data_IF_498282100433
#
_entry.id   IF_498282100433
#
_cell.length_a   1.000
_cell.length_b   1.000
_cell.length_c   1.000
_cell.angle_alpha   90.00
_cell.angle_beta   90.00
_cell.angle_gamma   90.00
#
_symmetry.space_group_name_H-M   'P 1'
#
loop_
_entity.id
_entity.type
_entity.pdbx_description
1 polymer ?
#
# COMPACT_ATOMS: atom_id res chain seq x y z
N UNK A 1 24.96 19.43 18.56
CA UNK A 1 25.12 18.05 17.64
C UNK A 1 25.59 17.55 18.29
N UNK A 2 24.78 15.95 17.55
CA UNK A 2 25.07 14.62 17.88
C UNK A 2 25.20 13.80 17.64
N UNK A 3 26.50 13.20 17.36
CA UNK A 3 27.33 12.20 16.15
C UNK A 3 26.70 10.93 16.58
N UNK A 4 25.69 10.39 15.55
CA UNK A 4 24.94 8.97 14.94
C UNK A 4 25.79 7.90 14.37
N UNK A 5 25.80 6.83 14.79
CA UNK A 5 26.14 6.11 13.48
C UNK A 5 25.09 4.57 13.14
N UNK A 6 25.05 4.21 12.14
CA UNK A 6 24.61 3.45 11.93
C UNK A 6 25.23 2.27 10.86
N UNK A 7 24.83 0.65 10.98
CA UNK A 7 24.99 -0.11 10.42
C UNK A 7 24.60 0.04 9.15
N UNK A 8 24.77 -0.34 7.82
CA UNK A 8 23.71 -0.89 6.91
C UNK A 8 24.03 -2.49 6.69
N UNK A 9 24.49 -3.47 7.61
CA UNK A 9 24.48 -4.26 7.61
C UNK A 9 23.94 -5.71 8.65
N UNK A 10 22.86 -6.10 8.49
CA UNK A 10 21.97 -6.88 9.74
C UNK A 10 23.24 -7.59 10.93
N UNK A 11 23.89 -8.17 9.89
CA UNK A 11 25.09 -9.47 10.26
C UNK A 11 26.42 -9.09 10.84
N UNK A 12 26.84 -8.77 12.17
CA UNK A 12 28.26 -8.19 12.10
C UNK A 12 28.99 -9.49 12.97
N UNK A 13 30.15 -9.62 13.24
CA UNK A 13 30.99 -10.25 13.49
C UNK A 13 31.42 -9.23 14.76
N UNK A 14 32.17 -10.11 15.98
CA UNK A 14 32.81 -8.98 16.60
C UNK A 14 34.01 -7.81 16.61
N UNK A 15 34.75 -8.29 15.85
CA UNK A 15 35.72 -7.85 15.15
C UNK A 15 35.05 -6.34 14.62
N UNK A 16 34.27 -6.58 13.68
CA UNK A 16 33.85 -5.21 12.99
C UNK A 16 33.30 -4.73 14.14
N UNK A 17 32.14 -5.57 14.97
CA UNK A 17 31.70 -4.54 16.06
C UNK A 17 32.58 -3.34 16.73
N UNK A 18 33.87 -3.82 16.87
CA UNK A 18 34.87 -3.10 17.69
C UNK A 18 35.56 -2.35 16.50
N UNK A 19 35.95 -2.64 15.18
CA UNK A 19 36.27 -1.92 14.28
C UNK A 19 35.07 -0.57 14.20
N UNK A 20 33.80 -0.82 14.01
CA UNK A 20 32.29 0.49 14.21
C UNK A 20 32.38 1.58 15.34
N UNK A 21 32.65 0.48 16.74
CA UNK A 21 32.53 1.32 17.64
C UNK A 21 33.73 1.97 17.62
N UNK A 22 35.33 2.08 17.78
CA UNK A 22 36.23 3.13 17.62
C UNK A 22 36.96 3.62 16.04
N UNK A 23 35.63 3.43 14.92
CA UNK A 23 35.76 4.27 14.20
C UNK A 23 35.72 5.93 14.52
N UNK A 24 35.90 7.15 14.14
CA UNK A 24 36.04 8.11 14.29
C UNK A 24 34.64 8.94 13.18
N UNK A 25 33.85 10.35 13.14
CA UNK A 25 33.44 11.09 12.84
C UNK A 25 33.80 10.80 10.94
N UNK A 26 35.32 11.27 11.12
CA UNK A 26 35.45 10.98 9.36
C UNK A 26 36.25 9.84 9.05
N UNK A 27 35.29 8.46 9.52
CA UNK A 27 35.45 7.05 8.94
C UNK A 27 34.59 6.65 7.81
N UNK A 28 34.82 6.21 6.55
CA UNK A 28 33.67 5.84 5.76
C UNK A 28 33.90 4.45 5.64
N UNK A 29 32.70 3.63 5.54
CA UNK A 29 32.91 2.10 5.29
C UNK A 29 31.44 1.85 4.29
N UNK A 30 31.83 1.13 3.76
CA UNK A 30 30.41 0.81 2.77
C UNK A 30 29.11 -0.13 3.89
N UNK A 31 29.81 -0.62 4.92
CA UNK A 31 28.72 -1.32 5.92
C UNK A 31 28.52 0.15 7.35
N UNK A 32 28.87 0.92 7.47
CA UNK A 32 28.00 1.94 7.91
C UNK A 32 28.54 2.98 7.30
N UNK A 33 27.31 4.39 8.55
CA UNK A 33 26.93 5.66 7.83
C UNK A 33 27.47 6.06 9.34
N UNK A 34 28.35 7.36 9.40
CA UNK A 34 28.36 8.33 10.65
C UNK A 34 27.96 9.59 9.72
N UNK A 35 27.21 9.89 11.16
CA UNK A 35 26.01 11.53 10.92
C UNK A 35 26.25 12.20 11.48
N UNK A 36 25.91 13.61 11.56
CA UNK A 36 26.45 14.74 12.38
C UNK A 36 24.88 15.48 12.28
N UNK A 37 24.46 15.15 13.60
CA UNK A 37 22.85 15.20 13.17
C UNK A 37 23.08 16.76 14.35
N UNK A 38 22.58 17.53 13.92
CA UNK A 38 21.66 19.02 14.75
C UNK A 38 20.34 18.71 15.03
N UNK A 39 19.60 18.15 16.91
CA UNK A 39 18.53 17.46 17.05
C UNK A 39 17.75 19.19 17.09
N UNK A 40 16.83 19.83 16.31
CA UNK A 40 16.20 21.12 16.04
C UNK A 40 14.79 20.89 16.80
N UNK A 41 14.60 20.56 18.36
CA UNK A 41 13.70 20.07 18.62
C UNK A 41 11.92 20.26 18.19
N UNK A 42 11.99 21.71 17.59
CA UNK A 42 10.80 22.44 16.97
C UNK A 42 10.49 21.83 15.41
N UNK A 43 11.23 21.43 15.11
CA UNK A 43 11.13 20.67 13.85
C UNK A 43 10.51 19.10 13.93
N UNK A 44 10.88 18.22 15.08
CA UNK A 44 10.31 17.73 14.99
C UNK A 44 8.96 17.05 16.40
N UNK A 45 8.51 18.38 16.42
CA UNK A 45 7.70 18.48 17.24
C UNK A 45 6.22 17.55 16.50
N UNK A 46 5.22 16.54 17.13
CA UNK A 46 4.21 15.67 16.45
C UNK A 46 4.56 15.05 15.28
N UNK A 47 6.02 14.61 15.41
CA UNK A 47 6.36 14.09 14.39
C UNK A 47 7.36 12.88 14.20
N UNK A 48 7.90 12.37 13.58
CA UNK A 48 8.44 11.21 14.08
C UNK A 48 10.23 11.54 13.71
N UNK A 49 10.93 10.96 14.68
CA UNK A 49 12.64 11.44 14.47
C UNK A 49 13.00 10.43 13.07
N UNK A 50 13.35 11.04 12.12
CA UNK A 50 13.75 10.47 11.13
C UNK A 50 15.39 10.53 11.06
N UNK A 51 16.71 9.95 10.89
CA UNK A 51 17.52 9.97 10.43
C UNK A 51 18.45 10.27 9.47
N UNK A 52 17.45 11.12 8.70
CA UNK A 52 18.15 11.28 7.23
C UNK A 52 19.40 12.00 7.41
N UNK A 53 20.44 11.91 6.35
CA UNK A 53 21.50 12.45 6.09
C UNK A 53 20.97 13.71 5.25
N UNK A 54 21.94 14.82 5.08
CA UNK A 54 21.63 16.19 4.36
C UNK A 54 21.13 15.71 2.93
N UNK A 55 21.91 14.70 2.52
CA UNK A 55 21.28 14.41 1.02
C UNK A 55 19.63 14.15 0.56
N UNK A 56 19.42 13.08 1.71
CA UNK A 56 18.08 12.70 1.72
C UNK A 56 17.35 13.72 1.86
N UNK A 57 17.40 14.83 2.83
CA UNK A 57 16.69 15.70 3.23
C UNK A 57 16.87 16.85 2.24
N UNK A 58 17.75 17.34 1.37
CA UNK A 58 17.68 18.14 0.36
C UNK A 58 16.90 17.38 -0.46
N UNK A 59 16.49 16.25 -1.24
CA UNK A 59 15.81 15.24 -1.92
C UNK A 59 14.02 15.10 -1.53
N UNK A 60 13.93 15.08 -0.11
CA UNK A 60 12.93 15.19 0.65
C UNK A 60 12.07 16.85 0.36
N UNK A 61 13.10 17.65 0.74
CA UNK A 61 13.01 19.32 0.45
C UNK A 61 12.14 19.56 -0.57
N UNK A 62 12.81 19.16 -2.44
CA UNK A 62 12.75 19.04 -3.52
C UNK A 62 11.73 18.71 -3.76
N UNK A 63 11.17 17.51 -3.29
CA UNK A 63 9.63 16.45 -3.31
C UNK A 63 8.19 17.91 -2.85
N UNK A 64 8.92 18.13 -1.86
CA UNK A 64 7.95 19.03 -1.00
C UNK A 64 7.72 20.48 -1.67
N UNK A 65 8.41 20.50 -2.19
CA UNK A 65 8.80 22.18 -2.95
C UNK A 65 7.70 21.82 -4.63
N UNK A 66 7.68 21.35 -4.63
CA UNK A 66 6.31 21.24 -5.78
C UNK A 66 4.98 21.80 -5.49
N UNK A 67 4.71 22.11 -6.45
CA UNK A 67 2.94 22.76 -6.21
C UNK A 67 2.55 21.28 -6.23
N UNK A 68 1.82 21.05 -4.97
CA UNK A 68 1.31 19.60 -4.84
C UNK A 68 -0.31 19.79 -3.33
N UNK A 69 -0.65 18.99 -3.32
CA UNK A 69 -1.63 18.85 -2.28
C UNK A 69 -1.27 17.28 -1.40
N UNK A 70 -1.80 17.82 -0.21
CA UNK A 70 -1.84 16.40 0.80
C UNK A 70 -3.48 15.75 0.73
N UNK A 71 -3.79 14.29 0.79
CA UNK A 71 -4.34 13.33 1.16
C UNK A 71 -5.27 14.81 2.94
N UNK A 72 -6.49 14.72 2.77
CA UNK A 72 -7.13 14.82 4.28
C UNK A 72 -7.58 13.82 5.15
N UNK A 73 -7.90 13.89 6.38
CA UNK A 73 -8.56 12.97 6.82
C UNK A 73 -9.38 12.12 6.83
N UNK A 74 -10.13 12.94 5.80
CA UNK A 74 -11.40 12.65 5.09
C UNK A 74 -11.58 11.20 3.93
N UNK A 75 -10.30 11.49 3.79
CA UNK A 75 -10.12 11.00 2.13
C UNK A 75 -9.22 9.01 2.64
N UNK A 76 -9.23 9.22 3.78
CA UNK A 76 -8.33 8.18 4.31
C UNK A 76 -8.93 7.70 5.17
N UNK A 77 -9.68 5.81 5.19
CA UNK A 77 -10.07 5.08 6.34
C UNK A 77 -9.30 3.84 6.44
N UNK A 78 -8.98 3.61 7.39
CA UNK A 78 -8.62 2.35 7.87
C UNK A 78 -9.36 1.29 7.63
N UNK A 79 -8.89 0.24 7.60
CA UNK A 79 -9.65 -1.06 7.24
C UNK A 79 -10.90 -1.40 8.84
N UNK A 80 -11.65 -2.13 8.51
CA UNK A 80 -12.49 -2.88 9.91
C UNK A 80 -11.21 -3.96 10.83
N UNK A 81 -11.98 -3.65 12.17
CA UNK A 81 -12.01 -4.52 13.22
C UNK A 81 -12.61 -5.10 13.98
N UNK A 82 -12.93 -6.50 13.43
CA UNK A 82 -13.99 -7.07 14.16
C UNK A 82 -14.18 -7.55 15.60
N UNK A 83 -12.59 -7.91 16.16
CA UNK A 83 -12.31 -8.13 17.32
C UNK A 83 -13.09 -9.37 18.26
N UNK A 84 -13.31 -10.41 17.65
CA UNK A 84 -11.69 -10.66 17.34
C UNK A 84 -12.31 -11.70 16.34
N UNK A 85 -11.70 -11.34 15.16
CA UNK A 85 -11.48 -11.90 13.88
C UNK A 85 -12.36 -13.76 14.15
N UNK A 86 -11.46 -14.63 14.29
CA UNK A 86 -11.38 -15.48 15.16
C UNK A 86 -10.83 -16.27 16.31
N UNK A 87 -10.95 -17.53 16.68
CA UNK A 87 -10.80 -17.81 17.95
C UNK A 87 -9.06 -18.09 18.29
N UNK A 88 -8.22 -17.01 19.05
CA UNK A 88 -6.64 -17.15 18.89
C UNK A 88 -6.67 -17.86 20.22
N UNK A 89 -5.00 -18.17 20.10
CA UNK A 89 -4.67 -19.19 21.42
C UNK A 89 -4.76 -18.10 23.36
N UNK A 90 -5.01 -17.14 22.93
CA UNK A 90 -5.68 -16.34 24.35
C UNK A 90 -7.21 -16.79 24.30
N UNK A 91 -7.52 -16.34 23.26
CA UNK A 91 -9.20 -16.28 23.84
C UNK A 91 -9.65 -17.44 23.90
N UNK A 92 -9.09 -18.84 23.83
CA UNK A 92 -9.33 -20.40 23.61
C UNK A 92 -9.49 -20.16 25.58
N UNK A 93 -8.43 -20.10 26.09
CA UNK A 93 -8.44 -20.35 27.12
C UNK A 93 -9.64 -19.47 28.07
N UNK A 94 -10.35 -18.82 28.02
CA UNK A 94 -11.41 -18.24 28.65
C UNK A 94 -12.42 -19.08 28.38
N UNK A 95 -12.91 -20.48 27.47
CA UNK A 95 -14.27 -21.29 27.40
C UNK A 95 -13.47 -22.63 28.51
N UNK A 96 -14.26 -23.30 29.00
CA UNK A 96 -14.22 -24.12 29.86
C UNK A 96 -13.93 -25.56 29.08
N UNK A 97 -13.26 -26.42 29.60
CA UNK A 97 -13.30 -27.55 28.71
C UNK A 97 -14.75 -28.56 27.82
N UNK A 98 -15.55 -28.24 28.85
CA UNK A 98 -17.46 -28.41 28.49
C UNK A 98 -17.47 -27.78 27.14
N UNK A 99 -17.46 -26.36 27.49
CA UNK A 99 -17.71 -25.16 26.29
C UNK A 99 -17.13 -25.20 24.93
N UNK A 100 -15.90 -26.20 25.73
CA UNK A 100 -14.84 -26.26 24.16
C UNK A 100 -15.60 -27.81 23.44
N UNK A 101 -15.33 -28.82 24.28
CA UNK A 101 -16.23 -30.09 23.46
C UNK A 101 -17.62 -29.84 22.79
N UNK A 102 -18.65 -29.13 23.40
CA UNK A 102 -19.87 -28.89 23.01
C UNK A 102 -19.68 -28.23 21.94
N UNK A 103 -19.41 -27.54 22.25
CA UNK A 103 -19.42 -26.46 20.76
C UNK A 103 -18.38 -26.53 19.86
N UNK A 104 -17.02 -27.54 19.89
CA UNK A 104 -16.52 -27.97 18.77
C UNK A 104 -15.07 -26.52 18.86
N UNK A 105 -14.98 -25.55 19.59
CA UNK A 105 -14.12 -24.50 19.44
C UNK A 105 -12.86 -25.08 19.60
N UNK A 106 -11.86 -23.89 18.47
CA UNK A 106 -10.63 -24.74 18.14
C UNK A 106 -10.15 -23.61 17.75
N UNK A 107 -8.78 -23.35 17.81
CA UNK A 107 -8.07 -22.40 17.64
C UNK A 107 -8.03 -21.69 15.87
N UNK A 108 -8.91 -20.57 15.23
CA UNK A 108 -8.80 -20.62 13.40
C UNK A 108 -10.11 -20.99 13.65
N UNK A 109 -10.87 -21.13 14.35
CA UNK A 109 -12.57 -21.14 14.27
C UNK A 109 -12.90 -19.38 13.75
N UNK A 110 -13.52 -19.64 12.82
CA UNK A 110 -14.14 -18.33 12.71
C UNK A 110 -15.44 -17.73 13.55
N UNK A 111 -15.20 -16.50 14.04
CA UNK A 111 -16.16 -15.81 14.70
C UNK A 111 -17.02 -14.56 14.25
N UNK A 112 -15.98 -13.71 14.17
CA UNK A 112 -16.95 -12.35 13.00
C UNK A 112 -16.68 -12.68 11.85
N UNK A 113 -15.05 -13.22 11.61
CA UNK A 113 -14.60 -13.88 10.33
C UNK A 113 -14.59 -14.86 9.92
N UNK A 114 -15.44 -15.77 8.89
CA UNK A 114 -15.80 -16.87 8.66
C UNK A 114 -15.30 -17.13 7.27
N UNK A 115 -15.01 -18.65 6.72
CA UNK A 115 -14.52 -19.47 5.88
C UNK A 115 -16.03 -18.97 4.74
N UNK A 116 -15.41 -18.80 3.48
CA UNK A 116 -16.69 -18.06 2.45
C UNK A 116 -17.70 -19.58 2.30
N UNK A 117 -19.45 -19.12 2.35
CA UNK A 117 -19.94 -20.34 2.24
C UNK A 117 -20.23 -20.89 3.20
N UNK A 118 -19.90 -20.49 4.90
CA UNK A 118 -20.47 -21.03 5.64
C UNK A 118 -21.86 -20.49 6.10
N UNK A 119 -22.48 -19.88 5.76
CA UNK A 119 -23.52 -19.32 5.76
C UNK A 119 -24.66 -19.01 4.30
N UNK A 120 -24.65 -20.21 3.34
CA UNK A 120 -24.74 -20.09 1.78
C UNK A 120 -26.34 -20.11 2.63
N UNK A 121 -26.75 -20.75 3.77
CA UNK A 121 -28.47 -21.36 3.58
C UNK A 121 -29.09 -20.41 4.37
N UNK A 122 -28.80 -19.08 4.96
CA UNK A 122 -29.38 -18.32 5.45
C UNK A 122 -30.34 -17.90 4.28
N UNK A 123 -31.63 -17.07 5.28
CA UNK A 123 -32.38 -16.57 4.39
C UNK A 123 -31.94 -14.87 3.97
N UNK A 124 -32.37 -14.37 3.26
CA UNK A 124 -32.01 -13.32 2.40
C UNK A 124 -31.84 -11.58 3.48
N UNK A 125 -32.53 -12.12 4.31
CA UNK A 125 -33.36 -10.70 5.54
C UNK A 125 -31.49 -10.67 5.91
N UNK A 126 -30.78 -11.76 6.54
CA UNK A 126 -29.34 -12.19 6.92
C UNK A 126 -28.38 -11.87 6.63
N UNK A 127 -28.41 -12.36 5.42
CA UNK A 127 -27.77 -12.58 4.10
C UNK A 127 -26.45 -10.95 4.00
N UNK A 128 -27.72 -10.16 3.92
CA UNK A 128 -27.29 -8.34 4.26
C UNK A 128 -25.73 -8.10 4.79
N UNK A 129 -26.49 -8.98 6.28
CA UNK A 129 -25.19 -8.76 7.10
C UNK A 129 -23.25 -10.14 6.46
N UNK A 130 -23.46 -10.53 5.54
CA UNK A 130 -22.58 -11.13 5.07
C UNK A 130 -21.66 -10.26 4.25
N UNK A 131 -20.93 -10.09 4.11
CA UNK A 131 -19.73 -9.36 3.09
C UNK A 131 -18.24 -9.83 2.97
N UNK A 132 -18.26 -10.03 1.46
CA UNK A 132 -16.53 -10.93 1.43
C UNK A 132 -15.66 -9.84 1.99
N UNK A 133 -14.22 -10.52 2.63
CA UNK A 133 -13.52 -9.84 2.62
C UNK A 133 -11.98 -9.95 2.24
N UNK A 134 -11.53 -9.17 2.19
CA UNK A 134 -10.18 -9.36 1.16
C UNK A 134 -8.89 -8.93 1.93
N UNK A 135 -8.00 -9.72 1.97
CA UNK A 135 -7.07 -9.76 2.84
C UNK A 135 -5.14 -9.37 2.58
N UNK A 136 -4.38 -9.00 2.59
CA UNK A 136 -3.11 -8.63 2.09
C UNK A 136 -2.83 -9.70 1.43
N UNK A 137 -2.48 -10.86 1.63
CA UNK A 137 -2.39 -12.05 0.47
C UNK A 137 -3.04 -12.16 -0.71
N UNK A 138 -4.21 -11.64 -0.87
CA UNK A 138 -5.04 -12.09 -1.85
C UNK A 138 -5.29 -10.59 -2.74
N UNK A 139 -4.19 -9.56 -2.87
CA UNK A 139 -4.32 -8.59 -3.55
C UNK A 139 -2.64 -8.67 -3.61
N UNK A 140 -2.08 -8.09 -5.25
CA UNK A 140 -1.00 -7.40 -5.87
C UNK A 140 -0.88 -6.04 -6.04
N UNK A 141 0.15 -5.75 -6.13
CA UNK A 141 0.51 -4.05 -6.35
C UNK A 141 -0.01 -3.66 -8.06
N UNK A 142 -1.03 -2.90 -7.76
CA UNK A 142 -1.70 -2.24 -8.96
C UNK A 142 -2.98 -2.92 -9.05
N UNK A 143 -2.77 -5.00 -8.79
CA UNK A 143 -4.41 -5.39 -9.17
C UNK A 143 -4.83 -6.01 -7.96
N UNK A 144 -6.50 -5.41 -8.16
CA UNK A 144 -7.13 -6.15 -7.31
C UNK A 144 -7.92 -7.27 -7.97
N UNK A 145 -7.86 -7.86 -6.92
CA UNK A 145 -8.00 -9.55 -7.54
C UNK A 145 -9.74 -9.99 -6.65
N UNK A 146 -10.69 -10.15 -7.29
CA UNK A 146 -11.52 -9.91 -6.95
C UNK A 146 -12.46 -11.61 -6.53
N UNK A 147 -11.31 -12.24 -5.93
CA UNK A 147 -11.37 -13.31 -5.21
C UNK A 147 -10.91 -13.53 -3.77
N UNK A 148 -11.94 -14.28 -3.00
CA UNK A 148 -12.04 -14.25 -1.68
C UNK A 148 -12.31 -15.41 -0.89
N UNK A 149 -11.74 -15.84 0.20
CA UNK A 149 -11.56 -16.84 0.68
C UNK A 149 -12.77 -17.09 1.85
N UNK A 150 -12.43 -15.64 2.62
CA UNK A 150 -13.61 -15.03 3.83
C UNK A 150 -14.74 -14.49 3.93
N UNK A 151 -15.34 -14.58 4.70
CA UNK A 151 -16.75 -13.51 4.84
C UNK A 151 -16.38 -12.81 5.96
N UNK A 152 -17.04 -11.58 6.21
CA UNK A 152 -17.39 -10.80 8.10
C UNK A 152 -19.11 -10.94 8.26
N UNK A 153 -19.08 -11.16 9.05
CA UNK A 153 -20.32 -10.70 9.97
C UNK A 153 -20.51 -9.26 10.52
N UNK A 154 -20.73 -8.51 9.44
CA UNK A 154 -21.23 -6.99 9.26
C UNK A 154 -22.25 -6.20 10.43
N UNK A 155 -22.18 -6.94 11.46
CA UNK A 155 -23.30 -6.13 12.28
C UNK A 155 -23.16 -5.48 13.18
N UNK A 156 -23.59 -4.41 13.19
CA UNK A 156 -22.98 -2.81 13.66
C UNK A 156 -24.13 -2.57 14.27
N UNK A 157 -24.03 -1.62 15.03
CA UNK A 157 -24.89 -1.03 16.24
C UNK A 157 -26.36 0.08 15.29
N UNK A 158 -25.72 0.51 13.98
CA UNK A 158 -26.47 1.62 13.19
C UNK A 158 -27.15 0.21 12.55
N UNK A 159 -26.92 -0.59 11.94
CA UNK A 159 -27.59 -1.69 10.59
C UNK A 159 -28.45 -2.80 11.32
N UNK A 160 -28.20 -3.26 12.76
CA UNK A 160 -28.87 -4.16 13.10
C UNK A 160 -30.30 -4.33 13.10
N UNK A 161 -31.32 -4.39 12.83
CA UNK A 161 -32.69 -4.45 12.80
C UNK A 161 -33.36 -5.99 13.41
N UNK A 162 -32.75 -6.32 14.59
CA UNK A 162 -33.66 -7.75 14.94
C UNK A 162 -33.77 -8.56 14.00
N UNK A 163 -32.86 -8.97 13.27
CA UNK A 163 -33.48 -9.79 11.71
C UNK A 163 -32.44 -10.65 11.63
N UNK A 164 -31.37 -11.08 12.30
CA UNK A 164 -30.01 -12.10 12.33
C UNK A 164 -29.84 -13.35 12.70
N UNK A 165 -30.90 -14.14 13.21
CA UNK A 165 -31.11 -14.95 14.48
C UNK A 165 -30.00 -15.97 14.39
N UNK A 166 -29.78 -16.28 12.89
CA UNK A 166 -28.53 -17.42 13.01
C UNK A 166 -27.09 -17.20 12.96
N UNK A 167 -26.98 -15.67 12.82
CA UNK A 167 -26.05 -14.86 12.70
C UNK A 167 -25.49 -14.69 14.48
N UNK A 168 -26.68 -14.63 15.17
CA UNK A 168 -26.54 -14.31 16.66
C UNK A 168 -26.55 -15.24 17.63
N UNK A 169 -27.04 -16.89 16.75
CA UNK A 169 -27.01 -17.96 17.43
C UNK A 169 -25.11 -18.42 16.93
N UNK A 170 -24.61 -18.31 15.98
CA UNK A 170 -23.50 -18.52 15.52
C UNK A 170 -22.37 -17.41 16.59
N UNK A 171 -22.55 -16.40 16.88
CA UNK A 171 -21.93 -15.60 17.62
C UNK A 171 -21.61 -15.74 19.16
N UNK A 172 -23.48 -15.89 19.49
CA UNK A 172 -23.69 -16.29 21.01
C UNK A 172 -22.49 -17.52 21.73
N UNK A 173 -22.16 -18.50 20.73
CA UNK A 173 -20.98 -19.65 21.16
C UNK A 173 -19.52 -18.83 21.59
N UNK A 174 -19.38 -17.73 20.64
CA UNK A 174 -17.73 -16.80 21.39
C UNK A 174 -18.37 -15.92 22.17
N UNK A 175 -19.87 -15.68 22.81
CA UNK A 175 -19.74 -14.82 23.21
C UNK A 175 -19.33 -13.51 24.71
N UNK A 176 -18.48 -15.11 25.52
CA UNK A 176 -17.66 -15.36 26.56
C UNK A 176 -16.42 -14.27 26.40
N UNK A 177 -15.77 -14.53 24.92
CA UNK A 177 -14.53 -13.60 24.63
C UNK A 177 -14.86 -12.32 24.40
N UNK A 178 -16.32 -12.10 23.74
CA UNK A 178 -16.49 -10.68 23.39
C UNK A 178 -17.05 -9.70 24.44
N UNK A 179 -17.49 -10.21 25.46
CA UNK A 179 -18.55 -9.24 26.81
C UNK A 179 -16.43 -8.97 27.87
N UNK A 180 -15.63 -9.59 27.12
CA UNK A 180 -15.14 -9.03 28.09
C UNK A 180 -14.06 -7.60 27.17
N UNK A 181 -14.44 -7.31 25.77
CA UNK A 181 -14.24 -5.46 25.60
C UNK A 181 -14.78 -5.23 26.37
N UNK A 182 -14.01 -3.75 26.35
CA UNK A 182 -13.97 -2.87 27.11
C UNK A 182 -15.36 -1.86 26.71
N UNK A 183 -15.74 -1.80 25.53
CA UNK A 183 -16.80 -1.50 24.91
C UNK A 183 -18.60 -2.02 25.22
N UNK A 184 -18.05 -3.34 25.46
CA UNK A 184 -19.19 -4.18 25.96
C UNK A 184 -19.59 -4.59 27.44
N UNK A 185 -18.22 -4.24 28.26
CA UNK A 185 -18.18 -3.61 29.51
C UNK A 185 -19.08 -2.50 30.16
N UNK A 186 -19.02 -1.52 29.18
CA UNK A 186 -19.22 -0.39 29.35
C UNK A 186 -20.83 -0.40 28.62
N UNK A 187 -21.16 -1.35 27.58
CA UNK A 187 -22.90 -1.03 27.73
C UNK A 187 -23.02 -0.63 26.28
N UNK A 188 -21.61 0.49 25.40
CA UNK A 188 -21.59 1.05 24.47
C UNK A 188 -21.72 0.32 22.98
N UNK A 189 -21.39 -1.53 23.27
CA UNK A 189 -21.72 -2.14 22.07
C UNK A 189 -22.50 -3.06 22.79
N UNK A 190 -23.61 -3.93 22.26
CA UNK A 190 -23.55 -5.32 22.09
C UNK A 190 -22.54 -6.59 21.92
N UNK A 191 -22.44 -7.58 22.25
CA UNK A 191 -21.51 -8.46 22.11
C UNK A 191 -21.58 -8.87 20.58
N UNK A 192 -22.66 -9.58 19.46
CA UNK A 192 -22.50 -9.60 18.66
C UNK A 192 -22.49 -8.28 17.83
N UNK A 193 -22.07 -7.08 18.01
CA UNK A 193 -22.03 -5.87 17.15
C UNK A 193 -20.06 -5.99 17.01
N UNK A 194 -19.58 -5.52 15.38
CA UNK A 194 -18.26 -5.58 15.07
C UNK A 194 -17.80 -4.73 16.32
N UNK A 195 -16.28 -4.44 16.54
CA UNK A 195 -15.39 -3.83 17.50
C UNK A 195 -15.71 -2.49 17.03
N UNK A 196 -15.16 -2.06 16.16
CA UNK A 196 -14.78 -0.85 15.08
C UNK A 196 -15.07 -1.30 13.49
N UNK A 197 -16.54 -0.91 13.10
CA UNK A 197 -16.78 -0.62 11.64
C UNK A 197 -16.03 0.08 11.10
N UNK A 198 -16.66 0.70 10.03
CA UNK A 198 -16.41 1.79 9.07
C UNK A 198 -17.57 2.07 8.42
N UNK A 199 -17.44 3.52 7.96
CA UNK A 199 -18.16 3.57 6.96
C UNK A 199 -18.66 3.06 5.56
N UNK A 200 -19.87 2.17 5.46
CA UNK A 200 -19.89 1.76 4.05
C UNK A 200 -19.47 2.13 2.89
N UNK A 201 -19.50 3.98 2.79
CA UNK A 201 -19.23 4.64 1.86
C UNK A 201 -17.31 3.83 1.09
N UNK A 202 -16.57 3.30 1.98
CA UNK A 202 -15.15 3.81 1.53
C UNK A 202 -15.00 1.74 0.85
N UNK A 203 -16.14 0.96 1.39
CA UNK A 203 -15.94 -0.53 0.77
C UNK A 203 -16.80 -0.63 -0.35
N UNK A 204 -17.54 0.06 -0.20
CA UNK A 204 -18.91 0.17 -2.23
C UNK A 204 -18.20 0.39 -3.13
N UNK A 205 -18.83 0.02 -4.18
CA UNK A 205 -18.38 0.03 -5.55
C UNK A 205 -17.89 1.97 -5.48
N UNK A 206 -17.11 2.05 -6.88
CA UNK A 206 -16.80 2.84 -7.44
C UNK A 206 -15.36 3.06 -6.81
N UNK A 207 -14.58 3.94 -7.46
CA UNK A 207 -13.09 3.99 -7.25
C UNK A 207 -12.57 4.56 -6.32
N UNK A 208 -10.95 3.61 -5.67
CA UNK A 208 -10.34 3.92 -4.43
C UNK A 208 -9.30 3.61 -4.79
N UNK A 209 -8.21 3.21 -3.47
CA UNK A 209 -7.01 2.55 -3.54
C UNK A 209 -7.14 1.91 -2.45
N UNK A 210 -6.75 0.61 -2.17
CA UNK A 210 -6.53 0.06 -1.18
C UNK A 210 -4.89 0.18 -1.18
N UNK A 211 -4.32 0.45 0.48
CA UNK A 211 -3.23 0.64 0.82
C UNK A 211 -2.73 -0.30 1.64
N UNK A 212 -1.98 -1.22 1.73
CA UNK A 212 -1.32 -3.04 2.56
C UNK A 212 -0.81 -2.42 3.61
N UNK A 213 -0.57 -2.08 4.43
CA UNK A 213 -0.63 -1.38 5.91
C UNK A 213 0.75 -1.75 6.35
N UNK A 214 1.29 -3.28 6.18
CA UNK A 214 2.53 -3.74 6.16
C UNK A 214 2.77 -4.54 4.89
N UNK A 215 4.31 -3.51 4.66
CA UNK A 215 4.49 -4.51 3.23
C UNK A 215 6.09 -4.34 3.32
N UNK A 216 6.52 -5.01 2.14
CA UNK A 216 8.21 -5.26 1.96
C UNK A 216 8.65 -3.80 1.09
N UNK A 217 7.76 -3.54 0.35
CA UNK A 217 7.37 -2.69 -0.77
C UNK A 217 6.36 -2.06 -0.68
N UNK A 218 5.98 -0.73 -1.07
CA UNK A 218 4.71 0.22 -0.76
C UNK A 218 3.52 -0.55 -2.11
N UNK A 219 2.77 -0.88 -1.99
CA UNK A 219 1.24 -2.00 -2.33
C UNK A 219 0.28 -1.38 -2.50
N UNK A 220 -0.23 -0.54 -3.39
CA UNK A 220 -1.35 0.19 -3.17
C UNK A 220 -2.07 -0.62 -4.56
N UNK A 221 -3.17 -0.74 -4.42
CA UNK A 221 -4.68 -1.13 -5.12
C UNK A 221 -5.47 -0.10 -5.83
N UNK A 222 -5.43 -0.03 -7.29
CA UNK A 222 -6.77 0.65 -7.79
C UNK A 222 -7.94 -0.42 -7.95
N UNK A 223 -8.88 -0.48 -7.56
CA UNK A 223 -9.70 -1.02 -8.41
C UNK A 223 -11.35 0.12 -7.65
N UNK A 224 -12.42 -0.57 -8.83
CA UNK A 224 -14.08 0.30 -8.69
C UNK A 224 -14.83 -0.99 -8.15
N UNK A 225 -14.69 -2.03 -7.79
CA UNK A 225 -15.61 -3.02 -7.12
C UNK A 225 -15.62 -2.64 -6.01
N UNK A 226 -16.50 -3.49 -4.90
CA UNK A 226 -16.57 -3.36 -3.46
C UNK A 226 -15.61 -4.28 -2.90
N UNK A 227 -15.14 -3.53 -1.77
CA UNK A 227 -13.98 -3.87 -0.82
C UNK A 227 -13.64 -4.12 0.10
N UNK A 228 -14.44 -4.83 1.23
CA UNK A 228 -14.52 -4.66 2.56
C UNK A 228 -12.71 -5.68 2.95
N UNK A 229 -12.40 -4.48 3.60
CA UNK A 229 -10.80 -4.75 4.21
C UNK A 229 -10.43 -4.83 5.62
N UNK A 230 -9.88 -5.67 6.18
CA UNK A 230 -9.57 -5.49 7.95
C UNK A 230 -8.14 -4.57 7.96
N UNK A 231 -8.28 -3.89 9.04
CA UNK A 231 -6.86 -3.12 9.84
C UNK A 231 -5.68 -3.19 8.68
N UNK A 232 -5.32 -4.51 8.28
CA UNK A 232 -4.16 -4.50 7.70
C UNK A 232 -4.42 -3.31 6.15
N UNK A 233 -5.21 -2.67 5.82
CA UNK A 233 -4.80 -2.27 4.99
C UNK A 233 -6.16 -0.17 5.59
N UNK A 234 -5.52 0.47 4.75
CA UNK A 234 -6.17 1.60 4.44
C UNK A 234 -6.56 1.84 3.25
N UNK A 235 -7.89 2.70 3.06
CA UNK A 235 -8.83 2.87 1.98
C UNK A 235 -8.69 4.79 1.49
N UNK A 236 -8.02 4.81 0.50
CA UNK A 236 -8.13 6.28 -0.07
C UNK A 236 -9.27 6.44 -1.24
N UNK A 237 -10.47 7.46 -0.53
CA UNK A 237 -11.43 7.90 -1.70
C UNK A 237 -10.75 9.08 -1.85
N UNK A 238 -10.89 10.22 -3.39
CA UNK A 238 -10.78 11.46 -3.21
C UNK A 238 -11.01 11.57 -4.52
N UNK A 239 -11.44 12.70 -5.02
CA UNK A 239 -11.97 13.28 -6.31
C UNK A 239 -10.77 14.18 -6.45
N UNK A 240 -10.11 14.58 -5.77
CA UNK A 240 -8.83 15.65 -6.02
C UNK A 240 -8.31 15.28 -7.07
N UNK A 241 -7.53 14.31 -7.23
CA UNK A 241 -6.58 13.33 -8.45
C UNK A 241 -7.71 12.32 -9.47
N UNK A 242 -7.01 12.29 -10.52
CA UNK A 242 -7.01 10.62 -11.10
C UNK A 242 -6.20 9.59 -9.84
N UNK A 243 -7.38 8.76 -10.04
CA UNK A 243 -7.27 7.58 -8.88
C UNK A 243 -6.04 6.46 -9.88
N UNK A 244 -5.54 6.54 -10.57
CA UNK A 244 -4.93 5.72 -11.71
C UNK A 244 -3.57 6.13 -11.40
N UNK A 245 -3.84 7.54 -11.74
CA UNK A 245 -2.53 8.76 -11.71
C UNK A 245 -1.80 8.42 -9.95
N UNK A 246 -2.51 8.38 -9.10
CA UNK A 246 -2.64 8.51 -7.32
C UNK A 246 -2.11 7.02 -6.85
N UNK A 247 -2.41 5.85 -7.85
CA UNK A 247 -2.02 4.47 -7.63
C UNK A 247 -0.46 4.49 -7.98
N UNK A 248 -0.30 4.87 -9.13
CA UNK A 248 0.95 4.87 -9.38
C UNK A 248 1.98 5.56 -9.21
N UNK A 249 2.06 6.64 -8.24
CA UNK A 249 2.67 8.11 -7.92
C UNK A 249 2.32 7.44 -6.38
N UNK A 250 1.84 6.52 -6.03
CA UNK A 250 1.65 6.20 -4.31
C UNK A 250 2.83 4.55 -4.58
N UNK A 251 2.57 4.01 -5.66
CA UNK A 251 3.84 2.95 -6.04
C UNK A 251 4.95 2.92 -6.67
N UNK A 252 5.50 4.33 -7.04
CA UNK A 252 6.57 4.81 -7.61
C UNK A 252 7.84 4.59 -6.38
N UNK A 253 9.19 4.77 -6.72
CA UNK A 253 10.64 4.64 -6.34
C UNK A 253 10.40 5.92 -5.49
N UNK A 254 10.03 7.07 -6.06
CA UNK A 254 9.81 7.98 -5.43
C UNK A 254 9.17 7.98 -4.14
N UNK A 255 7.58 7.87 -4.14
CA UNK A 255 6.88 8.01 -2.65
C UNK A 255 7.91 6.88 -2.04
N UNK A 256 8.06 5.27 -2.04
CA UNK A 256 8.97 4.49 -1.32
C UNK A 256 10.07 5.02 -0.45
N UNK A 257 11.11 5.87 -1.65
CA UNK A 257 11.71 6.96 -0.32
C UNK A 257 11.50 7.62 0.48
N UNK A 258 10.26 8.12 -0.24
CA UNK A 258 9.68 9.08 0.66
C UNK A 258 8.85 8.23 1.83
N UNK A 259 8.85 7.17 2.28
CA UNK A 259 8.33 6.44 2.98
C UNK A 259 9.14 5.80 4.18
N UNK A 260 10.37 5.27 3.19
CA UNK A 260 11.81 5.02 3.78
C UNK A 260 11.97 6.34 5.16
N UNK A 261 11.95 7.15 4.51
CA UNK A 261 12.93 8.48 4.47
C UNK A 261 11.92 9.04 6.01
N UNK A 262 10.76 9.42 5.82
CA UNK A 262 9.50 10.35 6.34
C UNK A 262 8.33 9.54 7.05
N UNK A 263 8.29 8.61 6.38
CA UNK A 263 7.53 7.45 7.15
C UNK A 263 8.00 6.24 8.24
N UNK A 264 7.14 5.61 8.95
CA UNK A 264 7.27 4.13 9.84
C UNK A 264 7.83 2.66 9.08
N UNK A 265 8.93 2.29 9.80
CA UNK A 265 9.41 1.28 9.41
C UNK A 265 9.22 -0.06 10.43
N UNK A 266 8.97 -1.01 10.76
CA UNK A 266 8.94 -1.98 11.33
C UNK A 266 9.78 -3.11 10.93
N UNK A 267 11.05 -3.01 11.01
CA UNK A 267 12.00 -3.79 10.43
C UNK A 267 12.65 -3.22 9.42
N UNK A 268 12.67 -4.00 8.39
CA UNK A 268 12.53 -3.82 6.90
C UNK A 268 11.30 -3.55 6.15
N UNK A 269 10.18 -3.88 6.67
CA UNK A 269 9.02 -3.95 5.95
C UNK A 269 8.48 -2.04 6.26
N UNK A 270 7.86 -1.24 5.30
CA UNK A 270 6.92 -0.44 5.32
C UNK A 270 5.87 -0.38 6.27
N UNK A 271 5.17 0.39 7.15
CA UNK A 271 4.07 -0.03 8.17
C UNK A 271 3.60 1.75 7.64
N UNK A 272 2.63 1.44 6.32
CA UNK A 272 2.00 2.41 5.57
C UNK A 272 0.57 2.83 6.95
N UNK A 273 1.12 3.56 8.06
CA UNK A 273 -0.14 4.10 8.94
C UNK A 273 -0.70 5.07 8.25
N UNK A 274 -2.28 5.40 8.72
CA UNK A 274 -2.68 6.86 8.28
C UNK A 274 -1.93 8.44 8.20
N UNK A 275 -1.18 8.36 9.02
CA UNK A 275 -0.63 9.66 8.80
C UNK A 275 0.21 9.73 7.76
N UNK A 276 1.12 8.51 7.67
CA UNK A 276 2.62 8.64 6.68
C UNK A 276 1.76 9.10 5.23
N UNK A 277 0.10 8.56 5.12
CA UNK A 277 0.04 8.75 3.27
C UNK A 277 -0.59 10.25 3.79
N UNK A 278 -0.71 11.08 4.58
CA UNK A 278 -1.49 12.34 4.50
C UNK A 278 -0.26 13.35 4.20
N UNK A 279 0.84 12.96 4.47
CA UNK A 279 2.05 13.59 4.65
C UNK A 279 2.73 13.48 3.06
N UNK A 280 2.47 12.50 2.04
CA UNK A 280 2.80 12.90 0.53
C UNK A 280 2.61 13.26 -0.01
N UNK A 281 3.23 14.70 -0.83
CA UNK A 281 3.32 15.43 -1.64
C UNK A 281 2.98 15.42 -2.89
N UNK A 282 1.68 14.93 -3.18
CA UNK A 282 1.07 14.67 -4.39
C UNK A 282 1.19 15.63 -5.62
N UNK A 283 1.87 15.74 -6.23
CA UNK A 283 1.82 17.06 -7.33
C UNK A 283 0.68 16.94 -8.31
N UNK A 284 0.45 18.29 -8.60
CA UNK A 284 -0.45 19.22 -9.17
C UNK A 284 -0.04 19.32 -10.61
N UNK A 285 -1.06 17.95 -11.55
CA UNK A 285 -0.88 18.19 -13.01
C UNK A 285 -1.85 17.39 -13.68
N UNK A 286 -3.16 18.56 -13.65
CA UNK A 286 -4.39 18.59 -14.46
C UNK A 286 -4.05 17.81 -15.91
N UNK A 287 -3.39 18.44 -16.55
CA UNK A 287 -3.57 17.97 -17.53
C UNK A 287 -2.43 16.88 -18.34
N UNK A 288 -1.58 16.23 -16.96
CA UNK A 288 -0.63 15.46 -17.52
C UNK A 288 -1.06 13.70 -16.76
N UNK A 289 -1.86 13.74 -16.04
CA UNK A 289 -2.28 13.05 -14.54
C UNK A 289 -2.91 12.01 -16.13
N UNK A 290 -3.19 12.36 -17.34
CA UNK A 290 -3.63 11.18 -18.05
C UNK A 290 -2.89 10.81 -18.47
N UNK A 291 -1.51 10.87 -19.28
CA UNK A 291 -0.32 10.07 -19.80
C UNK A 291 0.28 8.75 -18.38
N UNK A 292 0.20 8.92 -17.37
CA UNK A 292 0.08 8.30 -16.35
C UNK A 292 -0.91 6.90 -15.95
N UNK A 293 -1.98 7.49 -15.69
CA UNK A 293 -3.24 7.05 -15.98
C UNK A 293 -3.61 5.94 -17.19
N UNK A 294 -2.87 6.01 -18.13
CA UNK A 294 -2.90 5.52 -19.46
C UNK A 294 -2.18 3.92 -18.96
N UNK A 295 -0.93 4.44 -18.43
CA UNK A 295 0.44 3.54 -18.04
C UNK A 295 -0.30 2.54 -17.23
N UNK A 296 -0.73 3.14 -15.87
CA UNK A 296 -1.54 1.95 -15.06
C UNK A 296 -2.98 1.33 -16.05
N UNK A 297 -3.77 1.92 -16.56
CA UNK A 297 -4.24 0.92 -17.44
C UNK A 297 -3.46 -0.49 -18.23
N UNK A 298 -2.54 0.04 -18.88
CA UNK A 298 -1.74 -1.12 -19.63
C UNK A 298 -1.07 -2.22 -18.57
N UNK A 299 -1.01 -1.49 -17.54
CA UNK A 299 -0.33 -2.46 -16.38
C UNK A 299 -1.89 -3.19 -15.96
N UNK A 300 -2.46 -2.75 -15.72
CA UNK A 300 -4.26 -3.54 -15.35
C UNK A 300 -4.54 -4.20 -16.41
N UNK A 301 -4.37 -4.25 -17.87
CA UNK A 301 -4.28 -4.62 -18.78
C UNK A 301 -3.54 -6.42 -19.14
N UNK A 302 -2.25 -5.87 -18.55
CA UNK A 302 -1.27 -7.18 -18.17
C UNK A 302 -1.46 -7.83 -17.43
N UNK A 303 -2.31 -7.53 -15.93
CA UNK A 303 -2.84 -8.67 -15.22
C UNK A 303 -3.94 -9.10 -15.32
N UNK A 304 -4.62 -9.43 -16.54
CA UNK A 304 -5.83 -9.31 -16.92
C UNK A 304 -5.40 -11.06 -16.92
N UNK A 305 -6.77 -11.92 -16.59
CA UNK A 305 -5.87 -13.39 -16.58
C UNK A 305 -6.13 -13.73 -18.33
N UNK A 306 -5.83 -14.56 -18.66
CA UNK A 306 -5.42 -14.92 -19.88
C UNK A 306 -4.43 -16.53 -20.18
N UNK A 307 -4.68 -16.98 -21.24
CA UNK A 307 -4.53 -18.43 -21.43
C UNK A 307 -3.29 -18.46 -22.18
N UNK A 308 -2.94 -17.18 -22.53
CA UNK A 308 -1.36 -17.33 -23.47
C UNK A 308 -1.15 -16.09 -22.94
N UNK A 309 0.46 -16.61 -23.17
CA UNK A 309 1.21 -14.88 -22.38
C UNK A 309 0.61 -13.64 -23.40
N UNK A 310 0.45 -12.11 -23.13
CA UNK A 310 0.52 -11.35 -23.83
C UNK A 310 1.53 -11.13 -25.17
N UNK A 311 2.81 -11.32 -24.81
CA UNK A 311 3.99 -11.04 -25.61
C UNK A 311 4.82 -12.61 -25.62
N UNK A 312 5.08 -13.32 -26.53
CA UNK A 312 5.87 -14.79 -26.55
C UNK A 312 6.89 -14.64 -26.12
N UNK A 313 6.88 -15.37 -25.09
CA UNK A 313 8.64 -15.27 -24.44
C UNK A 313 8.31 -14.39 -23.27
N UNK A 314 8.00 -13.44 -23.01
CA UNK A 314 8.02 -12.11 -22.37
C UNK A 314 7.18 -12.63 -21.16
N UNK A 315 7.58 -12.56 -19.68
CA UNK A 315 6.83 -12.64 -18.40
C UNK A 315 6.21 -11.61 -18.46
N UNK A 316 4.99 -11.57 -17.28
CA UNK A 316 3.99 -10.32 -17.60
C UNK A 316 4.47 -9.51 -16.85
N UNK A 317 5.76 -9.93 -15.29
CA UNK A 317 6.12 -9.63 -14.61
C UNK A 317 7.38 -7.93 -15.36
N UNK A 318 7.95 -8.66 -16.50
CA UNK A 318 9.01 -8.19 -16.91
C UNK A 318 8.15 -6.89 -17.68
N UNK A 319 7.01 -6.65 -18.09
CA UNK A 319 6.48 -6.17 -18.84
C UNK A 319 5.67 -5.20 -17.77
N UNK A 320 5.48 -5.33 -16.83
CA UNK A 320 4.81 -4.63 -15.82
C UNK A 320 6.24 -3.62 -15.19
N UNK A 321 7.45 -4.14 -15.07
CA UNK A 321 8.33 -3.59 -14.63
C UNK A 321 8.72 -2.84 -15.69
N UNK A 322 9.04 -2.95 -16.88
CA UNK A 322 8.92 -1.29 -17.94
C UNK A 322 8.26 -0.44 -17.58
N UNK A 323 7.11 -0.65 -17.87
CA UNK A 323 6.30 0.58 -17.42
C UNK A 323 6.49 0.84 -16.08
N UNK A 324 6.26 0.52 -15.71
CA UNK A 324 6.95 1.11 -14.11
C UNK A 324 8.34 1.49 -14.29
N UNK A 325 9.09 1.54 -14.65
CA UNK A 325 10.24 2.55 -15.00
C UNK A 325 9.87 3.85 -15.88
N UNK A 326 9.31 3.57 -16.38
CA UNK A 326 8.52 4.61 -17.54
C UNK A 326 7.72 5.69 -16.66
N UNK A 327 6.87 5.13 -15.71
CA UNK A 327 6.41 5.88 -14.49
C UNK A 327 7.18 6.58 -13.52
N UNK A 328 7.92 5.75 -13.18
CA UNK A 328 9.25 6.15 -12.15
C UNK A 328 9.88 7.45 -12.53
N UNK A 329 10.63 7.24 -13.93
CA UNK A 329 11.14 8.29 -14.90
C UNK A 329 10.16 9.19 -14.63
N UNK A 330 8.64 9.04 -15.09
CA UNK A 330 8.22 10.33 -15.50
C UNK A 330 7.85 11.24 -14.01
N UNK A 331 7.85 10.34 -13.01
CA UNK A 331 7.59 10.78 -11.62
C UNK A 331 9.24 11.95 -11.13
N UNK A 332 10.09 11.36 -11.43
CA UNK A 332 11.44 11.99 -11.27
C UNK A 332 11.64 13.32 -12.49
N UNK A 333 10.78 13.23 -13.61
CA UNK A 333 11.12 14.66 -14.37
C UNK A 333 9.47 15.59 -13.57
N UNK A 334 8.31 14.90 -13.25
CA UNK A 334 7.31 15.58 -12.18
C UNK A 334 7.85 16.90 -11.41
N UNK A 335 8.60 15.76 -10.44
CA UNK A 335 9.08 16.31 -9.25
C UNK A 335 10.61 16.89 -9.33
N UNK A 336 11.47 16.78 -10.42
CA UNK A 336 12.92 17.36 -10.13
C UNK A 336 12.75 18.00 -12.04
N UNK A 337 12.04 17.99 -12.55
CA UNK A 337 12.05 18.55 -14.33
C UNK A 337 12.68 19.99 -14.03
N UNK A 338 12.85 21.10 -13.26
CA UNK A 338 13.43 21.97 -13.36
C UNK A 338 15.26 22.15 -12.82
N UNK A 339 15.56 20.77 -12.44
CA UNK A 339 16.91 20.61 -11.59
C UNK A 339 17.92 20.27 -12.76
N UNK A 340 18.98 21.17 -12.74
CA UNK A 340 19.71 21.30 -14.50
C UNK A 340 20.66 19.60 -14.60
N UNK A 341 20.34 18.96 -13.84
CA UNK A 341 20.32 17.37 -14.16
C UNK A 341 19.58 16.50 -14.77
N UNK A 342 18.10 16.98 -14.92
CA UNK A 342 17.22 16.43 -15.49
C UNK A 342 16.90 16.83 -16.99
N UNK A 343 17.62 17.57 -17.71
CA UNK A 343 17.39 18.56 -18.59
C UNK A 343 17.16 17.25 -20.08
N UNK A 344 18.01 15.73 -19.94
CA UNK A 344 18.32 15.57 -20.59
C UNK A 344 17.55 14.09 -20.12
N UNK A 345 16.94 13.72 -19.23
CA UNK A 345 16.31 12.34 -18.61
C UNK A 345 14.77 13.32 -18.42
N UNK A 346 14.06 14.09 -19.81
CA UNK A 346 13.10 14.50 -19.48
C UNK A 346 12.32 13.29 -20.82
N UNK A 347 11.18 12.54 -20.13
CA UNK A 347 10.36 11.46 -21.33
C UNK A 347 9.03 12.00 -21.25
N UNK A 348 8.49 12.40 -20.66
CA UNK A 348 6.84 13.28 -20.78
C UNK A 348 6.43 13.65 -21.89
N UNK A 349 7.43 14.44 -22.92
CA UNK A 349 6.81 14.95 -24.40
C UNK A 349 7.34 13.98 -25.13
N UNK A 350 7.76 12.69 -24.87
CA UNK A 350 7.52 11.91 -25.74
C UNK A 350 6.21 10.58 -25.51
N UNK A 351 5.80 10.94 -24.85
CA UNK A 351 4.19 10.36 -23.96
C UNK A 351 3.29 11.09 -24.11
N UNK A 352 3.38 11.90 -24.95
CA UNK A 352 1.86 13.19 -25.41
C UNK A 352 1.32 12.43 -25.67
N UNK A 353 1.16 11.22 -27.02
CA UNK A 353 0.62 10.69 -27.61
C UNK A 353 0.46 8.86 -27.20
N UNK A 354 0.28 9.02 -26.20
CA UNK A 354 0.20 7.87 -25.61
C UNK A 354 -1.45 7.24 -26.04
N UNK A 355 -1.88 6.02 -26.32
CA UNK A 355 -3.08 5.78 -26.97
C UNK A 355 -3.67 4.89 -25.81
N UNK A 356 -5.07 6.06 -25.46
CA UNK A 356 -5.54 5.10 -24.37
C UNK A 356 -6.45 3.54 -25.13
N UNK A 357 -6.43 2.68 -23.83
CA UNK A 357 -7.40 1.67 -24.23
C UNK A 357 -8.59 1.47 -23.02
N UNK A 358 -9.82 0.78 -23.69
CA UNK A 358 -10.87 0.15 -23.14
C UNK A 358 -10.97 0.18 -21.90
N UNK A 359 -12.03 0.08 -21.11
CA UNK A 359 -12.16 -1.25 -19.97
C UNK A 359 -12.43 -2.19 -20.48
N UNK A 360 -12.79 -2.87 -21.44
CA UNK A 360 -13.11 -4.08 -22.14
C UNK A 360 -11.90 -4.41 -21.76
N UNK A 361 -10.74 -4.41 -22.61
CA UNK A 361 -9.32 -5.15 -22.31
C UNK A 361 -9.54 -5.81 -23.73
N UNK A 362 -10.25 -5.15 -25.32
CA UNK A 362 -10.34 -5.91 -26.30
C UNK A 362 -9.06 -6.29 -27.18
N UNK A 363 -9.07 -6.90 -27.87
CA UNK A 363 -7.78 -7.43 -28.86
C UNK A 363 -6.65 -6.16 -29.31
N UNK A 364 -7.82 -4.86 -29.87
CA UNK A 364 -7.13 -3.88 -30.06
C UNK A 364 -6.28 -2.80 -28.88
N UNK A 365 -6.91 -3.26 -27.84
CA UNK A 365 -6.29 -3.00 -26.74
C UNK A 365 -5.07 -3.85 -26.27
N UNK A 366 -5.41 -5.10 -25.97
CA UNK A 366 -3.95 -6.14 -26.32
C UNK A 366 -2.73 -5.29 -27.03
N UNK A 367 -3.01 -5.32 -28.83
CA UNK A 367 -2.17 -5.07 -29.62
C UNK A 367 -1.51 -3.29 -29.31
N UNK A 368 -2.46 -2.78 -28.47
CA UNK A 368 -1.94 -1.31 -28.52
C UNK A 368 -0.90 -1.03 -27.19
N UNK A 369 -0.59 -2.17 -26.21
CA UNK A 369 -0.05 -2.44 -25.26
C UNK A 369 1.08 -3.08 -25.86
N UNK A 370 0.71 -4.09 -26.66
CA UNK A 370 2.01 -4.64 -27.41
C UNK A 370 2.80 -4.01 -28.13
N UNK A 371 2.40 -3.51 -28.47
CA UNK A 371 3.45 -2.00 -29.93
C UNK A 371 3.89 -0.86 -29.12
N UNK A 372 3.02 -0.48 -27.65
CA UNK A 372 3.92 0.48 -26.68
C UNK A 372 4.73 -0.30 -25.42
N UNK A 373 5.28 -1.61 -25.76
CA UNK A 373 5.95 -2.08 -25.26
C UNK A 373 7.25 -2.69 -25.94
N UNK A 374 7.27 -2.74 -27.44
CA UNK A 374 8.09 -3.59 -28.55
C UNK A 374 8.33 -1.46 -28.76
N UNK A 375 7.78 -0.62 -28.78
CA UNK A 375 8.29 1.09 -29.06
C UNK A 375 9.25 1.22 -28.38
N UNK A 376 8.95 1.35 -26.59
CA UNK A 376 9.68 1.22 -25.80
C UNK A 376 11.44 0.41 -25.52
N UNK A 377 11.43 -0.71 -26.07
CA UNK A 377 12.29 -1.43 -26.67
C UNK A 377 13.56 -1.22 -27.51
N UNK A 378 12.67 -0.33 -28.57
CA UNK A 378 13.58 0.18 -29.72
C UNK A 378 15.27 0.36 -29.23
N UNK A 379 16.30 0.44 -30.09
CA UNK A 379 17.33 0.46 -29.45
C UNK A 379 17.62 2.48 -29.16
N UNK A 380 16.91 3.10 -29.99
CA UNK A 380 17.14 4.32 -30.19
C UNK A 380 16.00 4.88 -29.72
N UNK A 381 15.12 4.45 -28.47
CA UNK A 381 14.07 4.95 -27.69
C UNK A 381 14.36 6.08 -26.96
N UNK A 382 13.76 6.65 -26.99
CA UNK A 382 14.29 8.22 -26.00
C UNK A 382 14.24 8.10 -24.97
N UNK A 383 13.11 7.47 -24.71
CA UNK A 383 12.70 7.40 -23.12
C UNK A 383 13.34 6.08 -22.67
N UNK A 384 13.54 5.29 -23.20
CA UNK A 384 14.37 4.02 -23.11
C UNK A 384 15.46 4.82 -22.34
N UNK A 385 16.46 5.37 -23.70
CA UNK A 385 17.63 5.73 -23.38
C UNK A 385 17.79 6.56 -22.07
N UNK A 386 16.71 7.80 -21.84
CA UNK A 386 16.43 8.29 -20.10
C UNK A 386 16.43 7.64 -19.10
N UNK A 387 15.87 6.35 -19.16
CA UNK A 387 15.67 5.55 -18.13
C UNK A 387 17.21 4.89 -17.74
N UNK A 388 17.40 4.02 -18.80
CA UNK A 388 19.30 3.76 -18.42
C UNK A 388 20.30 4.79 -18.12
N UNK A 389 20.37 6.13 -18.10
CA UNK A 389 21.38 6.78 -18.27
C UNK A 389 21.26 7.65 -16.68
N UNK A 390 20.07 7.30 -16.08
CA UNK A 390 19.14 8.05 -14.75
C UNK A 390 20.04 8.13 -13.87
N UNK A 391 20.32 7.19 -13.36
CA UNK A 391 21.37 6.90 -11.92
C UNK A 391 22.91 7.42 -12.29
N UNK A 392 23.40 7.79 -13.79
CA UNK A 392 24.83 7.76 -13.72
C UNK A 392 24.49 9.80 -14.17
N UNK A 393 23.51 10.11 -14.44
CA UNK A 393 23.59 11.79 -15.10
C UNK A 393 22.65 12.22 -13.97
N UNK A 394 21.96 12.00 -13.20
CA UNK A 394 21.20 12.26 -11.93
C UNK A 394 21.47 11.60 -10.70
N UNK A 395 22.82 11.57 -9.88
CA UNK A 395 23.77 10.86 -9.73
C UNK A 395 23.24 11.26 -7.80
N UNK A 396 23.32 13.02 -7.91
CA UNK A 396 23.00 13.16 -6.77
C UNK A 396 21.20 13.33 -6.24
N UNK A 397 20.15 12.76 -7.02
CA UNK A 397 18.95 13.05 -6.97
C UNK A 397 18.14 11.55 -6.87
N UNK A 398 18.13 10.83 -8.65
CA UNK A 398 17.86 9.72 -8.74
C UNK A 398 18.47 8.64 -8.16
N UNK A 399 20.25 8.19 -8.27
CA UNK A 399 20.79 7.88 -7.45
C UNK A 399 20.53 7.37 -6.30
N UNK A 400 20.83 8.48 -5.92
CA UNK A 400 20.25 8.90 -4.20
C UNK A 400 18.95 8.12 -3.70
N UNK A 401 17.94 8.31 -4.69
CA UNK A 401 16.42 7.62 -4.54
C UNK A 401 16.71 6.07 -4.49
N UNK A 402 17.16 5.51 -5.92
CA UNK A 402 17.26 4.41 -6.22
C UNK A 402 17.62 3.18 -4.98
N UNK A 403 19.17 4.03 -4.98
CA UNK A 403 19.96 3.06 -4.13
C UNK A 403 19.24 3.45 -2.77
N UNK A 404 18.35 4.17 -1.78
CA UNK A 404 18.26 4.05 -0.47
C UNK A 404 16.75 2.84 -0.83
N UNK A 405 16.20 2.48 -1.97
CA UNK A 405 15.18 1.80 -1.62
C UNK A 405 15.26 0.34 -2.21
N UNK A 406 16.82 0.17 -2.90
CA UNK A 406 17.23 -1.22 -3.28
C UNK A 406 16.80 -2.24 -2.02
#
# INVERSE_FOLDING_TARGET
TTNYARLLVDNIDKTFLDYFLQSGATNTHENFERLNFEFVPASYADGYITFANDTNDSILKKIQAVPHINLTDKEIAQGIVPNPDVVNTRNIKRFSEREISENKIKPGEGVFVVKKGKFDNLADVEKKYIKPIFEPNEVHRYKFVDEYESEIIYITKANYKNDAPNLLKHLSTYRKIMEERRENQNGRLDYFHLHWPRDEYYFEEGEKILSVRKCDRPTFIYTKKHAYVMMAFNIIRTERANLKYLTALLNSKLVAFWLRSKGKMQGNNYQIDKEPLLEIPIALLSDKQHIIATLVDYILLVHQPRKEQLIKYIGDDLIIHSFDEVIDQAFYEIYFGAEPEMAELQVLKYLENIKPISEDYTDTDIETVVKFYHWLHEQTNPVRTAILKANIVSKDIIGVINSTIS
#
